data_IF_614204883467
#
_entry.id   IF_614204883467
#
_cell.length_a   1.000
_cell.length_b   1.000
_cell.length_c   1.000
_cell.angle_alpha   90.00
_cell.angle_beta   90.00
_cell.angle_gamma   90.00
#
_symmetry.space_group_name_H-M   'P 1'
#
loop_
_entity.id
_entity.type
_entity.pdbx_description
1 polymer ?
#
# COMPACT_ATOMS: atom_id res chain seq x y z
N UNK A 1 -1.63 -12.81 -19.31
CA UNK A 1 -2.31 -12.07 -19.12
C UNK A 1 -2.59 -10.82 -20.13
N UNK A 2 -3.86 -10.56 -20.36
CA UNK A 2 -4.26 -9.03 -20.95
C UNK A 2 -4.26 -8.43 -20.34
N UNK A 3 -4.23 -7.57 -20.51
CA UNK A 3 -5.11 -6.10 -20.00
C UNK A 3 -6.70 -5.71 -19.17
N UNK A 4 -7.28 -6.36 -19.83
CA UNK A 4 -9.00 -5.99 -19.25
C UNK A 4 -8.65 -7.40 -18.37
N UNK A 5 -7.76 -8.64 -18.09
CA UNK A 5 -7.61 -9.38 -16.73
C UNK A 5 -7.22 -8.86 -15.62
N UNK A 6 -6.25 -7.93 -16.27
CA UNK A 6 -5.61 -7.09 -14.84
C UNK A 6 -6.24 -6.06 -14.17
N UNK A 7 -7.07 -5.41 -15.15
CA UNK A 7 -8.55 -4.85 -14.73
C UNK A 7 -9.26 -5.21 -14.04
N UNK A 8 -10.25 -6.71 -14.01
CA UNK A 8 -11.15 -6.97 -13.45
C UNK A 8 -10.63 -7.77 -12.44
N UNK A 9 -8.75 -8.39 -11.94
CA UNK A 9 -8.31 -8.65 -10.75
C UNK A 9 -8.69 -7.86 -9.60
N UNK A 10 -9.19 -8.15 -8.83
CA UNK A 10 -8.65 -7.10 -7.46
C UNK A 10 -7.33 -6.96 -7.41
N UNK A 11 -6.68 -8.15 -7.07
CA UNK A 11 -5.58 -8.65 -6.25
C UNK A 11 -4.82 -9.68 -7.55
N UNK A 12 -3.32 -9.27 -7.58
CA UNK A 12 -2.50 -10.13 -8.31
C UNK A 12 -1.96 -11.77 -7.58
N UNK A 13 -2.40 -12.11 -6.89
CA UNK A 13 -2.19 -13.33 -5.97
C UNK A 13 -2.75 -14.47 -6.30
N UNK A 14 -3.68 -15.78 -5.63
CA UNK A 14 -4.15 -16.64 -5.65
C UNK A 14 -6.02 -16.24 -6.70
N UNK A 15 -6.15 -15.08 -6.36
CA UNK A 15 -7.76 -14.22 -6.63
C UNK A 15 -7.23 -13.51 -8.48
N UNK A 16 -6.65 -14.05 -8.55
CA UNK A 16 -6.22 -13.32 -10.28
C UNK A 16 -7.29 -14.09 -11.28
N UNK A 17 -7.68 -13.37 -11.96
CA UNK A 17 -9.01 -13.68 -12.82
C UNK A 17 -8.33 -13.73 -14.29
N UNK A 18 -7.44 -14.96 -14.83
CA UNK A 18 -6.57 -15.04 -15.81
C UNK A 18 -7.63 -15.10 -17.75
N UNK A 19 -7.08 -14.46 -18.13
CA UNK A 19 -7.59 -14.25 -19.83
C UNK A 19 -7.62 -16.18 -20.50
N UNK A 20 -6.80 -17.10 -20.27
CA UNK A 20 -7.25 -18.32 -20.66
C UNK A 20 -6.35 -19.22 -18.92
N UNK A 21 -7.24 -20.23 -18.97
CA UNK A 21 -6.30 -21.10 -18.36
C UNK A 21 -4.86 -21.69 -18.77
N UNK A 22 -4.35 -21.55 -17.67
CA UNK A 22 -2.68 -22.03 -18.28
C UNK A 22 -1.82 -21.54 -17.00
N UNK A 23 -0.86 -22.59 -16.46
CA UNK A 23 0.36 -21.98 -16.14
C UNK A 23 2.09 -23.01 -16.27
N UNK A 24 3.19 -21.96 -16.56
CA UNK A 24 4.04 -22.91 -16.75
C UNK A 24 4.86 -22.45 -15.56
N UNK A 25 5.47 -23.41 -14.52
CA UNK A 25 6.39 -23.01 -14.04
C UNK A 25 7.97 -22.93 -14.33
N UNK A 26 8.85 -22.20 -14.06
CA UNK A 26 10.13 -22.05 -14.44
C UNK A 26 10.73 -21.69 -12.93
N UNK A 27 12.04 -22.60 -13.51
CA UNK A 27 12.97 -22.34 -12.11
C UNK A 27 13.64 -20.49 -12.29
N UNK A 28 13.33 -19.80 -11.25
CA UNK A 28 14.09 -18.36 -11.10
C UNK A 28 15.24 -18.10 -11.70
N UNK A 29 15.80 -18.84 -11.26
CA UNK A 29 17.33 -18.78 -12.09
C UNK A 29 17.43 -18.71 -13.50
N UNK A 30 16.43 -19.35 -14.26
CA UNK A 30 16.32 -19.47 -16.01
C UNK A 30 15.75 -17.67 -16.24
N UNK A 31 15.25 -17.12 -15.38
CA UNK A 31 14.70 -15.29 -15.38
C UNK A 31 15.80 -14.94 -15.46
N UNK A 32 17.12 -14.68 -14.58
CA UNK A 32 18.53 -13.94 -13.77
C UNK A 32 19.23 -13.57 -14.93
N UNK A 33 19.47 -14.82 -16.30
CA UNK A 33 20.79 -14.91 -17.08
C UNK A 33 20.37 -13.88 -18.00
N UNK A 34 18.64 -12.88 -17.89
CA UNK A 34 18.40 -11.57 -18.60
C UNK A 34 18.79 -10.41 -17.84
N UNK A 35 19.90 -9.43 -18.07
CA UNK A 35 19.52 -8.55 -17.33
C UNK A 35 18.71 -7.38 -18.35
N UNK A 36 17.90 -6.88 -16.81
CA UNK A 36 16.75 -6.13 -16.93
C UNK A 36 16.62 -4.89 -16.31
N UNK A 37 16.82 -3.66 -16.99
CA UNK A 37 16.77 -2.49 -15.96
C UNK A 37 15.48 -1.99 -15.63
N UNK A 38 14.80 -2.32 -14.93
CA UNK A 38 13.41 -2.17 -14.51
C UNK A 38 13.24 -0.81 -15.45
N UNK A 39 11.92 -0.66 -15.91
CA UNK A 39 11.38 0.51 -16.53
C UNK A 39 10.45 1.42 -15.62
N UNK A 40 10.05 2.51 -15.79
CA UNK A 40 9.22 3.63 -14.60
C UNK A 40 8.27 2.69 -13.81
N UNK A 41 8.29 3.07 -13.29
CA UNK A 41 7.07 2.66 -12.21
C UNK A 41 6.76 3.00 -11.15
N UNK A 42 5.47 3.77 -10.77
CA UNK A 42 5.03 4.74 -9.64
C UNK A 42 4.38 3.64 -8.50
N UNK A 43 4.90 3.84 -7.41
CA UNK A 43 4.38 3.05 -5.94
C UNK A 43 3.14 3.91 -5.24
N UNK A 44 2.59 2.48 -4.69
CA UNK A 44 1.26 2.87 -3.66
C UNK A 44 1.70 2.42 -2.96
N UNK A 45 2.55 2.85 -1.69
CA UNK A 45 3.51 1.83 -0.80
C UNK A 45 1.76 2.02 0.90
N UNK A 46 1.35 1.06 1.51
CA UNK A 46 0.31 1.24 1.84
C UNK A 46 0.21 0.81 3.83
N UNK A 47 -0.22 1.32 4.86
CA UNK A 47 -0.48 1.07 5.85
C UNK A 47 -1.00 -0.33 6.75
N UNK A 48 -2.46 -0.96 5.38
CA UNK A 48 -3.02 -1.88 4.96
C UNK A 48 -4.38 -1.11 5.76
N UNK A 49 -5.99 -1.07 4.82
CA UNK A 49 -7.03 -0.99 5.49
C UNK A 49 -7.10 0.02 5.45
N UNK A 50 -6.25 1.55 4.93
CA UNK A 50 -6.48 3.16 4.92
C UNK A 50 -7.00 3.55 3.54
N UNK A 51 -7.63 2.67 2.66
CA UNK A 51 -8.14 3.14 1.37
C UNK A 51 -7.23 2.54 0.14
N UNK A 52 -6.17 1.80 -0.02
CA UNK A 52 -5.35 1.93 -0.79
C UNK A 52 -5.50 1.27 -2.32
N UNK A 53 -6.66 0.23 -1.87
CA UNK A 53 -7.37 -0.34 -3.09
C UNK A 53 -8.02 0.30 -3.78
N UNK A 54 -9.21 1.37 -3.35
CA UNK A 54 -9.91 2.58 -3.78
C UNK A 54 -9.15 3.09 -4.20
N UNK A 55 -8.16 3.72 -4.24
CA UNK A 55 -6.63 4.94 -5.00
C UNK A 55 -6.72 4.22 -5.75
N UNK A 56 -5.88 2.56 -5.61
CA UNK A 56 -5.42 2.28 -6.74
C UNK A 56 -6.60 1.95 -8.02
N UNK A 57 -7.70 1.65 -7.84
CA UNK A 57 -8.55 1.11 -8.75
C UNK A 57 -9.27 2.30 -9.35
N UNK A 58 -9.21 4.00 -8.83
CA UNK A 58 -9.49 5.08 -9.17
C UNK A 58 -8.21 5.70 -9.91
N UNK A 59 -7.14 5.17 -10.04
CA UNK A 59 -6.06 5.27 -11.20
C UNK A 59 -5.91 4.45 -11.93
N UNK A 60 -6.67 3.09 -12.51
CA UNK A 60 -6.82 2.24 -13.03
C UNK A 60 -7.77 2.59 -14.52
N UNK A 61 -7.69 3.15 -15.27
CA UNK A 61 -8.52 3.23 -16.64
C UNK A 61 -7.99 2.45 -17.50
N UNK A 62 -9.09 1.50 -18.05
CA UNK A 62 -8.63 1.03 -19.30
C UNK A 62 -7.55 1.56 -20.48
N UNK A 63 -7.57 2.46 -20.53
CA UNK A 63 -7.00 3.19 -21.84
C UNK A 63 -5.79 3.97 -21.31
N UNK A 64 -5.42 4.17 -19.99
CA UNK A 64 -4.12 4.75 -19.63
C UNK A 64 -3.11 4.15 -18.88
N UNK A 65 -2.89 3.46 -17.82
CA UNK A 65 -1.68 2.69 -17.53
C UNK A 65 -1.67 1.48 -16.54
N UNK A 66 -1.09 0.67 -16.41
CA UNK A 66 -1.25 -0.85 -15.92
C UNK A 66 -1.11 -0.15 -14.67
N UNK A 67 -2.21 -0.68 -13.71
CA UNK A 67 -2.29 -0.62 -12.30
C UNK A 67 -1.91 -2.56 -11.65
N UNK A 68 -1.28 -3.24 -10.94
CA UNK A 68 -0.98 -4.36 -10.60
C UNK A 68 -0.95 -3.91 -9.00
N UNK A 69 -2.33 -4.62 -8.47
CA UNK A 69 -2.65 -4.49 -7.00
C UNK A 69 -1.77 -6.02 -6.20
N UNK A 70 -1.37 -5.48 -5.39
CA UNK A 70 -0.45 -6.54 -4.33
C UNK A 70 0.23 -7.29 -5.10
N UNK A 71 1.11 -7.80 -5.52
CA UNK A 71 1.43 -8.33 -6.78
C UNK A 71 2.30 -9.16 -5.96
N UNK A 72 1.93 -10.68 -5.57
CA UNK A 72 2.56 -12.05 -4.91
C UNK A 72 4.37 -12.29 -4.82
N UNK A 73 4.66 -11.97 -6.23
CA UNK A 73 6.13 -12.23 -6.17
C UNK A 73 7.15 -11.06 -5.43
N UNK A 74 6.38 -10.30 -5.54
CA UNK A 74 7.12 -8.24 -4.84
C UNK A 74 6.72 -8.87 -3.46
N UNK A 75 6.03 -9.24 -2.82
CA UNK A 75 5.57 -9.68 -1.57
C UNK A 75 6.40 -11.17 -0.90
N UNK A 76 6.77 -12.17 -1.63
CA UNK A 76 7.44 -13.06 -1.16
C UNK A 76 9.22 -12.65 -1.47
N UNK A 77 9.24 -11.75 -2.41
CA UNK A 77 10.75 -11.11 -1.82
C UNK A 77 10.97 -10.09 -0.99
N UNK A 78 10.24 -9.58 0.03
CA UNK A 78 9.75 -8.97 1.01
C UNK A 78 9.86 -9.92 2.35
N UNK A 79 9.12 -10.90 2.32
CA UNK A 79 9.25 -11.77 3.49
C UNK A 79 9.95 -13.29 3.56
N UNK A 80 10.55 -13.00 2.53
CA UNK A 80 11.90 -14.56 2.34
C UNK A 80 13.34 -13.62 2.88
N UNK A 81 13.42 -12.77 3.35
CA UNK A 81 14.74 -11.85 3.83
C UNK A 81 14.73 -11.68 5.10
N UNK A 82 15.76 -11.34 6.08
CA UNK A 82 15.93 -10.61 7.44
C UNK A 82 16.39 -9.55 6.51
N UNK A 83 16.42 -8.16 7.36
CA UNK A 83 16.98 -6.69 7.39
C UNK A 83 18.55 -7.21 6.85
N UNK A 84 18.89 -6.67 5.92
CA UNK A 84 20.34 -6.61 5.16
C UNK A 84 20.51 -7.72 3.98
N UNK A 85 19.76 -8.63 4.39
CA UNK A 85 19.95 -10.05 3.96
C UNK A 85 19.35 -9.87 2.19
N UNK A 86 18.36 -8.58 1.61
CA UNK A 86 18.03 -8.91 0.61
C UNK A 86 18.38 -8.99 -0.57
N UNK A 87 18.64 -10.11 -0.97
CA UNK A 87 18.95 -10.83 -2.24
C UNK A 87 18.88 -9.70 -3.79
N UNK A 88 19.68 -8.35 -3.89
CA UNK A 88 19.79 -6.99 -4.84
C UNK A 88 19.28 -7.70 -6.41
N UNK A 89 19.67 -9.02 -6.96
CA UNK A 89 18.86 -9.55 -8.12
C UNK A 89 17.75 -10.47 -7.83
N UNK A 90 17.41 -11.02 -6.85
CA UNK A 90 15.59 -10.93 -6.69
C UNK A 90 15.19 -9.70 -7.07
N UNK A 91 15.46 -8.96 -6.23
CA UNK A 91 14.34 -7.35 -5.78
C UNK A 91 13.96 -7.17 -7.43
N UNK A 92 15.88 -6.71 -8.62
CA UNK A 92 15.98 -6.18 -9.45
C UNK A 92 14.91 -7.18 -10.50
N UNK A 93 14.94 -8.16 -10.82
CA UNK A 93 14.20 -9.20 -11.53
C UNK A 93 12.78 -8.92 -11.02
N UNK A 94 12.55 -9.29 -9.50
CA UNK A 94 10.54 -9.02 -9.57
C UNK A 94 10.68 -7.41 -10.34
N UNK A 95 11.10 -6.03 -9.76
CA UNK A 95 11.30 -5.27 -10.35
C UNK A 95 11.21 -4.96 -11.59
N UNK A 96 11.74 -5.33 -12.52
CA UNK A 96 11.96 -5.41 -14.04
C UNK A 96 10.81 -5.95 -14.60
N UNK A 97 10.14 -7.48 -14.17
CA UNK A 97 8.88 -8.06 -14.25
C UNK A 97 7.86 -7.12 -14.01
N UNK A 98 7.51 -6.51 -13.08
CA UNK A 98 6.42 -5.95 -12.65
C UNK A 98 6.18 -4.26 -13.81
N UNK A 99 7.65 -3.40 -13.82
CA UNK A 99 7.55 -2.36 -14.36
C UNK A 99 7.09 -3.04 -16.29
N UNK A 100 6.67 -4.21 -16.70
CA UNK A 100 6.55 -4.25 -17.57
C UNK A 100 5.09 -3.40 -18.09
N UNK A 101 5.02 -2.94 -19.24
CA UNK A 101 3.50 -2.17 -19.58
C UNK A 101 3.17 -2.37 -21.08
N UNK A 102 1.89 -2.15 -21.40
CA UNK A 102 1.51 -1.99 -22.94
C UNK A 102 1.59 -0.44 -23.07
N UNK A 103 1.61 0.56 -22.97
CA UNK A 103 2.36 1.74 -23.18
C UNK A 103 3.44 2.50 -22.76
N UNK A 104 4.27 2.47 -23.28
CA UNK A 104 5.74 3.19 -22.95
C UNK A 104 6.04 4.48 -22.34
N UNK A 105 4.90 5.21 -22.53
CA UNK A 105 4.66 6.24 -22.41
C UNK A 105 3.78 6.89 -20.93
N UNK A 106 3.38 5.91 -20.26
CA UNK A 106 3.05 5.68 -19.25
C UNK A 106 3.80 4.54 -17.91
N UNK A 107 4.01 5.34 -16.92
CA UNK A 107 4.76 4.01 -15.87
C UNK A 107 3.38 2.94 -15.86
N UNK A 108 3.64 2.13 -14.95
CA UNK A 108 3.26 0.76 -14.66
C UNK A 108 3.05 1.12 -12.85
N UNK A 109 1.78 1.24 -12.64
CA UNK A 109 1.39 1.18 -11.32
C UNK A 109 1.59 -0.05 -10.25
N UNK A 110 2.42 0.10 -9.45
CA UNK A 110 1.90 -1.06 -8.02
C UNK A 110 1.95 -0.39 -6.91
N UNK A 111 0.88 -1.17 -6.50
CA UNK A 111 0.18 -0.90 -5.22
C UNK A 111 0.68 -2.09 -4.68
N UNK A 112 1.69 -1.63 -3.81
CA UNK A 112 2.66 -2.66 -2.70
C UNK A 112 1.59 -3.73 -1.81
N UNK A 113 1.84 -4.36 -1.29
CA UNK A 113 1.42 -5.33 0.02
C UNK A 113 2.29 -4.77 1.10
N UNK A 114 1.92 -4.61 2.64
CA UNK A 114 2.30 -4.10 3.74
C UNK A 114 3.66 -4.38 4.15
N UNK A 115 4.05 -5.99 3.52
CA UNK A 115 5.65 -6.24 4.22
C UNK A 115 6.71 -5.73 3.54
N UNK A 116 6.43 -5.10 1.85
CA UNK A 116 7.11 -4.28 1.34
C UNK A 116 7.68 -2.95 1.86
N UNK A 117 6.94 -2.36 2.82
CA UNK A 117 7.55 -1.39 3.09
C UNK A 117 8.45 -1.34 3.46
N UNK A 118 8.87 -2.25 4.55
CA UNK A 118 10.42 -3.13 4.87
C UNK A 118 10.91 -2.94 3.62
N UNK A 119 10.88 -2.95 2.78
CA UNK A 119 12.10 -3.17 1.36
C UNK A 119 12.07 -1.68 0.54
N UNK A 120 11.67 -0.45 1.05
CA UNK A 120 11.47 0.72 1.03
C UNK A 120 13.26 1.25 0.52
N UNK A 121 14.07 1.19 1.63
CA UNK A 121 15.64 1.24 1.48
C UNK A 121 16.00 0.25 0.29
N UNK A 122 15.89 -0.79 -0.31
CA UNK A 122 16.54 -1.39 -1.29
C UNK A 122 15.93 -0.74 -2.79
N UNK A 123 14.55 -0.80 -2.85
CA UNK A 123 13.73 -0.28 -3.64
C UNK A 123 14.19 1.27 -4.08
N UNK A 124 14.50 2.27 -3.19
CA UNK A 124 14.66 3.39 -3.53
C UNK A 124 16.73 3.23 -3.97
N UNK A 125 17.17 2.51 -3.14
CA UNK A 125 18.27 1.91 -4.37
C UNK A 125 18.10 1.78 -5.88
N UNK A 126 17.31 1.01 -6.14
CA UNK A 126 17.17 0.03 -7.26
C UNK A 126 16.68 1.47 -8.52
N UNK A 127 15.47 2.78 -7.51
CA UNK A 127 15.40 3.92 -8.20
C UNK A 127 14.95 4.98 -7.58
N UNK A 128 16.14 5.54 -7.07
CA UNK A 128 15.79 6.64 -6.17
C UNK A 128 14.49 8.35 -6.46
N UNK A 129 14.17 8.02 -7.94
CA UNK A 129 13.45 9.03 -8.54
C UNK A 129 12.27 8.37 -9.21
N UNK A 130 11.42 6.85 -8.40
CA UNK A 130 10.48 6.75 -8.65
C UNK A 130 9.37 7.40 -7.89
N UNK A 131 8.29 7.77 -8.60
CA UNK A 131 7.14 8.49 -7.93
C UNK A 131 6.24 7.42 -7.31
N UNK A 132 6.21 8.02 -5.90
CA UNK A 132 5.37 6.89 -5.07
C UNK A 132 4.15 7.95 -4.18
N UNK A 133 3.58 7.49 -3.28
CA UNK A 133 2.72 7.78 -2.49
C UNK A 133 2.82 6.52 -1.41
N UNK A 134 2.89 7.08 0.00
CA UNK A 134 3.22 5.93 1.30
C UNK A 134 1.72 6.74 1.68
N UNK A 135 0.68 6.07 1.46
CA UNK A 135 -1.01 5.85 2.01
C UNK A 135 -0.82 5.65 3.73
N UNK A 136 -1.15 6.84 4.48
CA UNK A 136 -1.03 6.14 6.15
C UNK A 136 -2.24 6.43 6.47
N UNK A 137 -2.48 6.12 7.77
CA UNK A 137 -3.62 6.55 8.79
C UNK A 137 -2.91 6.84 10.49
N UNK A 138 -3.33 8.59 10.54
CA UNK A 138 -3.41 8.09 11.98
C UNK A 138 -3.18 7.40 12.80
N UNK A 139 -2.14 7.17 14.07
CA UNK A 139 -2.57 5.85 15.18
C UNK A 139 -4.13 5.76 15.77
N UNK A 140 -4.68 6.52 15.82
CA UNK A 140 -6.40 5.92 16.29
C UNK A 140 -7.11 6.04 15.02
N UNK A 141 -6.81 6.27 13.85
CA UNK A 141 -8.22 5.22 12.41
C UNK A 141 -7.03 4.19 12.09
N UNK A 142 -6.31 3.95 12.78
CA UNK A 142 -5.49 2.90 11.90
C UNK A 142 -5.70 1.38 13.03
N UNK A 143 -5.93 1.77 14.58
CA UNK A 143 -6.68 0.78 15.15
C UNK A 143 -7.71 0.76 15.10
N UNK A 144 -8.35 1.83 14.42
CA UNK A 144 -9.69 1.13 14.68
C UNK A 144 -10.46 0.61 13.28
N UNK A 145 -9.35 0.41 12.28
CA UNK A 145 -9.46 0.10 10.79
C UNK A 145 -8.77 -1.47 11.36
N UNK A 146 -7.77 -1.46 11.65
CA UNK A 146 -6.81 -3.02 12.05
C UNK A 146 -7.81 -4.15 12.75
N UNK A 147 -8.59 -3.28 14.29
CA UNK A 147 -9.15 -4.01 15.28
C UNK A 147 -10.63 -4.55 15.03
N UNK A 148 -10.92 -4.04 13.81
CA UNK A 148 -12.42 -3.94 13.59
C UNK A 148 -12.62 -5.28 13.86
N UNK A 149 -12.71 -6.71 13.41
CA UNK A 149 -13.14 -7.85 13.59
C UNK A 149 -11.98 -8.97 13.40
N UNK A 150 -12.48 -9.99 14.18
CA UNK A 150 -11.52 -11.03 14.00
C UNK A 150 -10.61 -11.51 12.84
N UNK A 151 -10.94 -11.73 11.70
CA UNK A 151 -10.67 -11.50 10.48
C UNK A 151 -9.43 -10.62 10.27
N UNK A 152 -9.70 -9.46 10.53
CA UNK A 152 -8.57 -8.47 10.56
C UNK A 152 -7.86 -8.59 11.92
N UNK A 153 -7.56 -9.56 12.80
CA UNK A 153 -7.00 -9.18 13.83
C UNK A 153 -5.99 -10.61 13.39
N UNK A 154 -6.51 -11.69 12.71
CA UNK A 154 -5.83 -12.58 12.36
C UNK A 154 -4.80 -12.53 10.87
N UNK A 155 -5.48 -11.64 10.55
CA UNK A 155 -4.43 -11.06 9.39
C UNK A 155 -3.10 -9.94 10.14
N UNK A 156 -3.56 -9.09 11.33
CA UNK A 156 -2.64 -8.75 12.37
C UNK A 156 -1.27 -9.50 12.76
N UNK A 157 -2.32 -10.73 13.47
CA UNK A 157 -1.18 -11.84 14.23
C UNK A 157 -0.13 -12.38 12.96
N UNK A 158 -0.94 -12.74 12.28
CA UNK A 158 0.28 -13.33 10.56
C UNK A 158 1.10 -12.11 9.94
N UNK A 159 0.34 -11.06 10.03
CA UNK A 159 1.33 -10.01 8.84
C UNK A 159 2.64 -9.47 10.11
N UNK A 160 2.57 -9.64 11.36
CA UNK A 160 3.15 -9.10 12.63
C UNK A 160 4.18 -9.97 12.74
N UNK A 161 4.15 -12.14 12.86
CA UNK A 161 4.94 -12.58 12.64
C UNK A 161 5.71 -12.61 11.16
N UNK A 162 5.37 -12.61 10.78
CA UNK A 162 6.37 -12.49 8.95
C UNK A 162 7.11 -11.22 9.25
N UNK A 163 6.73 -10.46 10.37
CA UNK A 163 7.41 -9.30 10.43
C UNK A 163 8.43 -8.90 11.32
N UNK A 164 8.57 -10.14 12.40
CA UNK A 164 9.16 -10.06 13.28
C UNK A 164 10.35 -9.91 13.09
N UNK A 165 11.66 -10.17 11.91
CA UNK A 165 12.57 -9.47 11.96
C UNK A 165 12.58 -7.85 12.33
N UNK A 166 11.99 -7.24 11.90
CA UNK A 166 11.98 -6.09 11.48
C UNK A 166 11.00 -4.92 12.50
N UNK A 167 10.10 -5.35 13.50
CA UNK A 167 9.54 -5.40 14.29
C UNK A 167 9.92 -5.74 15.93
N UNK A 168 10.89 -6.88 15.90
CA UNK A 168 10.97 -7.52 17.45
C UNK A 168 10.29 -8.61 17.78
N UNK A 169 10.61 -9.42 18.64
CA UNK A 169 9.95 -10.53 19.12
C UNK A 169 8.72 -9.86 20.11
N UNK A 170 7.29 -10.75 19.40
CA UNK A 170 6.00 -10.14 19.80
C UNK A 170 5.12 -11.15 20.46
N UNK A 171 6.12 -12.46 20.83
CA UNK A 171 5.39 -13.60 21.42
C UNK A 171 4.62 -13.40 22.43
N UNK A 172 4.72 -11.97 23.61
CA UNK A 172 3.87 -11.81 24.46
C UNK A 172 2.93 -10.71 24.08
N UNK A 173 3.24 -10.18 23.06
CA UNK A 173 2.14 -8.86 22.97
C UNK A 173 0.83 -9.22 22.37
N UNK A 174 0.01 -8.02 23.25
CA UNK A 174 -1.49 -8.28 23.23
C UNK A 174 -1.55 -8.05 21.65
N UNK A 175 -2.97 -7.95 20.81
CA UNK A 175 -3.43 -7.92 19.13
C UNK A 175 -3.21 -5.73 19.33
N UNK A 176 -3.62 -5.27 20.43
CA UNK A 176 -3.29 -3.88 20.69
C UNK A 176 -1.72 -3.49 20.32
N UNK A 177 -1.21 -4.17 20.83
CA UNK A 177 0.33 -3.71 20.97
C UNK A 177 1.16 -4.22 19.60
N UNK A 178 1.09 -5.16 18.75
CA UNK A 178 0.81 -5.50 17.98
C UNK A 178 0.38 -4.64 16.81
N UNK A 179 -0.50 -4.16 16.52
CA UNK A 179 -0.71 -2.82 15.82
C UNK A 179 -0.43 -1.45 15.97
N UNK A 180 0.06 -1.39 17.03
CA UNK A 180 0.97 -0.10 17.74
C UNK A 180 2.08 -0.31 17.54
N UNK A 181 2.80 -1.29 16.90
CA UNK A 181 3.96 -1.38 16.81
C UNK A 181 4.71 -1.84 15.47
N UNK A 182 3.18 -2.47 14.30
CA UNK A 182 3.31 -2.69 13.14
C UNK A 182 2.71 -1.16 12.12
N UNK A 183 2.00 -0.31 13.08
CA UNK A 183 2.15 1.01 12.75
C UNK A 183 3.48 1.93 12.78
N UNK A 184 3.93 1.33 13.89
CA UNK A 184 5.06 3.02 13.92
C UNK A 184 6.12 2.52 13.48
N UNK A 185 6.59 0.90 12.89
CA UNK A 185 7.00 0.02 12.04
C UNK A 185 7.24 0.72 10.69
N UNK A 186 5.81 0.62 10.05
CA UNK A 186 5.65 1.36 8.96
C UNK A 186 5.88 2.64 8.50
N UNK A 187 5.20 3.88 9.72
CA UNK A 187 5.18 5.05 9.76
C UNK A 187 6.78 5.52 9.88
N UNK A 188 7.44 4.87 10.44
CA UNK A 188 9.08 5.14 9.62
C UNK A 188 9.45 4.41 8.89
N UNK A 189 9.48 3.55 8.23
CA UNK A 189 9.95 3.58 6.78
C UNK A 189 9.25 4.71 5.55
N UNK A 190 7.86 4.89 6.22
CA UNK A 190 7.63 5.57 4.99
C UNK A 190 8.72 6.95 5.45
N UNK A 191 9.05 7.55 6.30
CA UNK A 191 9.63 8.67 6.90
C UNK A 191 11.40 8.72 6.19
N UNK A 192 11.75 7.32 6.34
CA UNK A 192 12.99 7.39 5.65
C UNK A 192 12.55 7.05 4.20
N UNK A 193 11.68 6.42 3.66
CA UNK A 193 11.49 6.34 2.58
C UNK A 193 11.53 8.00 1.73
N UNK A 194 11.08 8.59 2.48
CA UNK A 194 10.56 10.19 1.90
C UNK A 194 12.05 11.14 1.69
N UNK A 195 12.86 10.76 2.69
CA UNK A 195 14.61 10.95 2.97
C UNK A 195 15.14 11.03 1.26
N UNK A 196 14.90 9.34 1.02
CA UNK A 196 15.68 8.86 -0.30
C UNK A 196 14.67 8.87 -1.80
N UNK A 197 13.88 9.05 -1.63
CA UNK A 197 12.91 9.04 -2.35
C UNK A 197 12.07 10.59 -3.09
N UNK A 198 12.87 10.79 -4.01
CA UNK A 198 12.60 12.38 -4.14
C UNK A 198 11.25 12.83 -4.48
N UNK A 199 10.77 12.21 -5.57
CA UNK A 199 9.20 12.43 -6.23
C UNK A 199 8.39 11.78 -5.04
N UNK A 200 8.56 11.16 -3.82
CA UNK A 200 7.39 10.44 -3.02
C UNK A 200 6.87 11.33 -2.28
N UNK A 201 5.87 11.47 -1.69
CA UNK A 201 4.74 12.05 -0.84
C UNK A 201 4.04 11.28 0.00
N UNK A 202 3.75 11.49 1.33
CA UNK A 202 2.77 10.92 1.90
C UNK A 202 1.28 11.42 1.73
N UNK A 203 0.19 10.54 1.85
CA UNK A 203 -1.20 10.82 1.78
C UNK A 203 -1.67 10.69 3.30
N UNK A 204 -1.98 11.77 4.06
CA UNK A 204 -3.24 11.07 5.08
C UNK A 204 -4.60 10.20 4.32
N UNK A 205 -4.86 9.24 4.53
CA UNK A 205 -6.13 8.64 4.15
C UNK A 205 -7.53 9.49 4.27
N UNK A 206 -7.10 9.71 5.70
CA UNK A 206 -8.94 10.86 6.10
C UNK A 206 -8.49 11.94 5.53
N UNK A 207 -7.87 12.55 4.56
CA UNK A 207 -7.82 13.50 3.60
C UNK A 207 -8.05 13.17 2.40
N UNK A 208 -7.64 12.02 1.99
CA UNK A 208 -8.67 11.12 0.67
C UNK A 208 -9.77 10.95 0.71
N UNK A 209 -10.31 10.35 2.39
CA UNK A 209 -12.09 9.96 1.88
C UNK A 209 -12.39 11.27 1.95
N UNK A 210 -11.97 12.78 2.39
CA UNK A 210 -12.85 13.67 2.81
C UNK A 210 -12.77 14.72 1.16
N UNK A 211 -11.53 14.66 0.66
CA UNK A 211 -10.99 15.72 -0.25
C UNK A 211 -10.99 14.60 -1.63
N UNK A 212 -11.76 13.58 -2.16
CA UNK A 212 -11.25 12.66 -3.18
C UNK A 212 -11.23 13.12 -4.18
N UNK A 213 -11.77 14.35 -5.19
CA UNK A 213 -11.31 14.53 -6.49
C UNK A 213 -10.14 15.12 -6.03
N UNK A 214 -9.64 16.38 -5.66
CA UNK A 214 -8.26 16.67 -5.42
C UNK A 214 -7.11 15.96 -4.95
N UNK A 215 -7.34 14.67 -4.19
CA UNK A 215 -6.79 14.29 -3.79
C UNK A 215 -5.90 12.71 -4.65
N UNK A 216 -7.67 12.29 -5.94
CA UNK A 216 -7.29 11.09 -6.75
C UNK A 216 -6.43 12.33 -8.27
N UNK A 217 -6.94 13.55 -8.74
CA UNK A 217 -6.07 14.62 -9.57
C UNK A 217 -4.80 14.53 -9.11
N UNK A 218 -4.38 14.72 -8.22
CA UNK A 218 -2.79 15.16 -7.72
C UNK A 218 -2.31 13.77 -6.98
N UNK A 219 -2.65 12.72 -7.16
CA UNK A 219 -2.23 11.21 -7.32
C UNK A 219 -1.98 11.15 -8.42
N UNK A 220 -2.83 11.72 -9.47
CA UNK A 220 -2.64 11.24 -10.96
C UNK A 220 -1.28 12.01 -11.06
N UNK A 221 -1.28 13.40 -11.15
CA UNK A 221 -0.15 14.55 -11.39
C UNK A 221 1.19 13.39 -11.12
N UNK A 222 1.39 12.98 -9.56
CA UNK A 222 2.52 12.33 -9.02
C UNK A 222 3.16 11.27 -9.73
N UNK A 223 1.93 10.37 -9.98
CA UNK A 223 2.59 8.80 -9.97
C UNK A 223 2.39 9.55 -11.68
N UNK A 224 2.25 9.88 -12.22
CA UNK A 224 2.50 10.83 -13.99
C UNK A 224 1.25 9.18 -14.64
N UNK A 225 0.37 9.17 -13.82
CA UNK A 225 -1.13 8.59 -14.50
C UNK A 225 -1.76 10.16 -15.67
N UNK A 226 -2.00 9.75 -16.85
CA UNK A 226 -2.53 10.72 -17.59
C UNK A 226 -4.16 10.48 -17.29
N UNK A 227 -4.89 11.30 -16.55
CA UNK A 227 -5.88 11.35 -16.05
C UNK A 227 -6.98 12.65 -15.79
N UNK A 228 -7.64 12.62 -16.98
CA UNK A 228 -8.38 14.32 -17.02
C UNK A 228 -9.22 14.58 -16.08
N UNK A 229 -9.62 16.00 -15.88
CA UNK A 229 -10.58 16.49 -14.64
C UNK A 229 -11.95 15.76 -15.33
N UNK A 230 -12.36 15.69 -15.95
CA UNK A 230 -13.75 14.72 -16.22
C UNK A 230 -13.57 13.53 -15.88
N UNK A 231 -12.42 12.72 -16.41
CA UNK A 231 -12.35 11.12 -15.55
C UNK A 231 -12.25 11.20 -14.21
N UNK A 232 -11.89 12.33 -13.31
CA UNK A 232 -11.94 12.47 -12.04
C UNK A 232 -13.27 12.44 -11.65
N UNK A 233 -13.69 13.44 -11.76
CA UNK A 233 -15.31 13.19 -11.63
C UNK A 233 -16.11 12.66 -12.33
N UNK A 234 -16.25 11.99 -13.47
CA UNK A 234 -16.92 10.71 -13.42
C UNK A 234 -16.26 9.30 -12.69
N UNK A 235 -14.77 9.23 -11.60
CA UNK A 235 -15.25 8.33 -10.92
C UNK A 235 -15.06 8.53 -9.89
N UNK A 236 -15.47 9.56 -8.90
CA UNK A 236 -15.84 9.98 -7.89
C UNK A 236 -17.64 10.31 -7.76
N UNK A 237 -18.08 10.65 -8.54
CA UNK A 237 -19.43 10.33 -8.64
C UNK A 237 -19.83 8.78 -8.87
N UNK A 238 -18.99 8.10 -9.26
CA UNK A 238 -19.48 6.72 -10.01
C UNK A 238 -19.39 5.80 -8.66
N UNK A 239 -20.22 4.58 -8.94
CA UNK A 239 -20.03 3.32 -7.86
C UNK A 239 -18.81 3.20 -7.58
N UNK A 240 -17.47 3.34 -7.61
CA UNK A 240 -16.52 3.09 -6.96
C UNK A 240 -16.25 3.59 -5.73
N UNK A 241 -16.93 4.55 -5.24
CA UNK A 241 -17.22 5.48 -3.96
C UNK A 241 -18.38 5.53 -3.24
N UNK A 242 -19.00 4.58 -4.15
CA UNK A 242 -20.73 4.43 -3.01
C UNK A 242 -20.43 3.01 -2.88
N UNK A 243 -19.53 2.04 -3.56
CA UNK A 243 -19.15 0.33 -2.61
C UNK A 243 -18.32 0.40 -2.28
N UNK A 244 -17.92 -0.88 -1.27
CA UNK A 244 -16.89 -1.47 -1.29
C UNK A 244 -16.16 -1.91 -2.26
N UNK A 245 -14.61 -0.50 -2.02
CA UNK A 245 -13.51 -1.42 -2.85
C UNK A 245 -13.30 -2.45 -3.31
N UNK A 246 -13.81 -3.43 -2.97
CA UNK A 246 -13.30 -5.29 -2.74
C UNK A 246 -14.48 -6.05 -2.83
N UNK A 247 -15.30 -5.44 -3.00
CA UNK A 247 -16.73 -6.22 -3.34
C UNK A 247 -17.64 -5.18 -3.41
N UNK A 248 -18.05 -4.86 -5.11
CA UNK A 248 -19.27 -3.44 -5.57
C UNK A 248 -20.43 -4.12 -4.98
N UNK A 249 -20.83 -5.27 -4.53
CA UNK A 249 -22.36 -5.40 -4.46
C UNK A 249 -22.06 -4.80 -3.23
N UNK A 250 -21.58 -4.93 -2.37
CA UNK A 250 -22.39 -3.62 -1.07
C UNK A 250 -22.08 -2.31 -0.99
N UNK A 251 -23.10 -1.79 -1.07
CA UNK A 251 -22.96 -0.32 -0.36
C UNK A 251 -21.78 0.57 0.67
N UNK A 252 -21.46 1.22 0.75
CA UNK A 252 -20.25 2.05 1.38
C UNK A 252 -20.12 2.93 0.86
N UNK A 253 -19.83 3.95 1.17
CA UNK A 253 -19.28 5.61 0.77
C UNK A 253 -18.59 5.63 2.25
N UNK A 254 -18.20 7.40 1.84
CA UNK A 254 -17.61 7.77 2.97
C UNK A 254 -18.16 8.36 4.48
N UNK A 255 -19.56 8.36 4.62
CA UNK A 255 -20.71 8.38 5.25
C UNK A 255 -20.80 7.22 5.94
N UNK A 256 -20.73 6.25 5.38
CA UNK A 256 -20.79 4.64 6.47
C UNK A 256 -19.60 4.15 7.29
N UNK A 257 -18.70 4.98 6.39
CA UNK A 257 -17.32 4.52 7.12
C UNK A 257 -17.48 5.33 8.32
N UNK A 258 -17.45 6.39 8.22
CA UNK A 258 -17.67 7.33 9.75
C UNK A 258 -18.26 7.17 10.46
N UNK A 259 -19.64 6.73 10.07
CA UNK A 259 -20.64 6.05 11.41
C UNK A 259 -20.09 4.67 11.79
N UNK A 260 -19.47 3.89 11.08
CA UNK A 260 -18.78 2.67 11.65
C UNK A 260 -17.34 2.96 12.54
N UNK A 261 -16.86 3.95 12.44
CA UNK A 261 -15.51 4.71 13.23
C UNK A 261 -16.27 5.24 14.40
N UNK A 262 -17.61 5.76 14.43
CA UNK A 262 -17.33 6.31 15.74
C UNK A 262 -18.16 4.87 16.97
N UNK A 263 -18.77 4.11 15.89
CA UNK A 263 -19.39 3.43 16.60
C UNK A 263 -18.06 2.19 17.35
N UNK A 264 -16.81 1.91 16.67
CA UNK A 264 -15.77 1.26 16.99
C UNK A 264 -14.95 1.71 17.96
N UNK A 265 -15.27 3.15 17.64
CA UNK A 265 -14.08 3.83 19.31
C UNK A 265 -14.71 3.58 20.61
N UNK A 266 -16.04 3.01 20.93
CA UNK A 266 -16.69 3.08 22.03
C UNK A 266 -16.15 1.76 22.31
N UNK A 267 -16.07 0.65 21.09
CA UNK A 267 -16.13 -0.79 21.58
C UNK A 267 -14.74 -0.70 21.47
N UNK A 268 -13.93 -0.29 20.92
CA UNK A 268 -11.94 -0.37 20.96
C UNK A 268 -11.35 0.19 21.99
N UNK A 269 -12.07 1.06 23.18
CA UNK A 269 -11.69 2.19 23.84
C UNK A 269 -10.26 2.01 24.23
N UNK A 270 -10.52 0.24 25.56
CA UNK A 270 -9.10 0.04 26.10
C UNK A 270 -8.20 -0.31 25.18
N UNK A 271 -8.46 -1.06 24.26
CA UNK A 271 -7.21 -1.48 23.04
C UNK A 271 -6.65 -0.38 22.57
N UNK A 272 -7.64 1.13 22.41
CA UNK A 272 -6.64 2.13 22.04
C UNK A 272 -6.05 2.89 22.74
N UNK A 273 -6.31 2.99 24.05
CA UNK A 273 -5.76 3.13 25.78
C UNK A 273 -4.38 2.31 25.35
N UNK A 274 -4.50 1.16 25.25
CA UNK A 274 -3.43 0.26 25.61
C UNK A 274 -2.26 0.15 24.41
N UNK A 275 -2.66 0.61 22.99
CA UNK A 275 -1.74 0.99 22.16
C UNK A 275 -0.75 2.57 22.28
N UNK A 276 -1.84 3.17 22.91
CA UNK A 276 -1.42 4.20 23.35
C UNK A 276 -0.45 4.56 24.47
N UNK A 277 -0.32 3.91 25.34
CA UNK A 277 0.49 3.48 26.42
C UNK A 277 1.74 3.04 25.93
N UNK A 278 1.48 2.11 24.91
CA UNK A 278 2.69 1.11 24.23
C UNK A 278 3.40 2.43 23.17
N UNK A 279 2.90 3.18 23.07
CA UNK A 279 3.78 4.03 22.00
C UNK A 279 4.41 5.51 22.87
N UNK A 280 3.85 5.78 23.93
CA UNK A 280 4.25 6.93 24.83
C UNK A 280 5.80 6.99 25.09
N UNK A 281 6.36 5.91 25.51
CA UNK A 281 7.86 5.75 25.69
C UNK A 281 8.47 5.82 24.49
N UNK A 282 7.91 6.13 23.30
CA UNK A 282 8.40 6.18 21.65
C UNK A 282 8.07 7.72 21.32
N UNK A 283 7.52 8.46 21.81
CA UNK A 283 6.80 9.54 21.19
C UNK A 283 7.83 10.45 20.89
N UNK A 284 8.98 10.33 20.79
CA UNK A 284 10.07 11.35 19.98
C UNK A 284 10.34 10.46 18.94
N UNK A 285 10.56 9.13 18.50
CA UNK A 285 10.81 8.67 17.53
C UNK A 285 9.39 9.06 16.19
N UNK A 286 8.32 8.47 17.20
CA UNK A 286 6.74 8.66 16.39
C UNK A 286 6.38 10.07 16.00
N UNK A 287 6.98 11.18 16.80
CA UNK A 287 6.46 12.72 16.35
C UNK A 287 7.59 13.16 15.32
N UNK A 288 8.38 12.72 15.25
CA UNK A 288 9.83 12.74 13.97
C UNK A 288 9.11 12.17 12.84
N UNK A 289 8.83 11.02 13.09
CA UNK A 289 8.34 10.40 11.46
C UNK A 289 6.66 11.32 10.85
N UNK A 290 5.94 11.46 12.20
CA UNK A 290 4.86 11.77 11.59
C UNK A 290 5.34 13.28 11.18
N UNK A 291 6.33 14.09 11.52
CA UNK A 291 6.50 15.57 10.97
C UNK A 291 7.25 15.32 9.39
N UNK A 292 7.98 13.97 9.64
CA UNK A 292 8.98 13.70 8.38
C UNK A 292 7.44 13.99 7.23
N UNK A 293 6.34 13.12 7.01
CA UNK A 293 5.18 12.71 6.57
C UNK A 293 4.38 14.18 6.52
N UNK A 294 4.25 14.66 7.22
CA UNK A 294 3.30 16.72 7.04
C UNK A 294 3.97 16.70 6.11
N UNK A 295 5.72 17.04 6.47
CA UNK A 295 6.30 18.09 5.42
C UNK A 295 6.71 17.67 3.88
N UNK A 296 6.28 16.78 3.82
CA UNK A 296 5.77 16.53 2.62
C UNK A 296 4.49 15.70 2.06
N UNK A 297 3.39 15.92 2.44
CA UNK A 297 2.22 15.62 1.70
C UNK A 297 1.59 16.02 0.52
N UNK A 298 1.19 14.99 0.00
CA UNK A 298 0.66 14.77 -1.35
C UNK A 298 -0.70 15.75 -1.95
N UNK A 299 -1.40 16.27 -0.43
CA UNK A 299 -2.27 17.55 -0.65
C UNK A 299 -2.45 18.00 0.72
N UNK A 300 -2.29 19.22 0.76
CA UNK A 300 -1.86 20.32 2.03
C UNK A 300 -2.61 21.33 1.41
#
# INVERSE_FOLDING_TARGET
MDRTSYHRSIFLDGRISPAANGAMRVPVSALEAAPRQPAATGWIFHVAHCGSTLLARALDHLDSNLVLREPLALRQTAIARAPGEIAADRLALVSAMLSKRYRVDTPTIVKANVPVNFLLPALATLDPNAPAIFLYLPLHDYLLAILRSDNHREWLRRVTTLLAPWLGDMERWSDAERVAALWLGQIRAFAAGLETMASARSLNAEVFFAEPAVTLATAATVLRVPLSPECVERTISGALFSTYSKNPAIAFDNSERLARRATLKTILADEIAQAQRWIEPRGAQTGAALAALEARRLVG
#
